data_IF_589787651594
#
_entry.id   IF_589787651594
#
_cell.length_a   1.000
_cell.length_b   1.000
_cell.length_c   1.000
_cell.angle_alpha   90.00
_cell.angle_beta   90.00
_cell.angle_gamma   90.00
#
_symmetry.space_group_name_H-M   'P 1'
#
loop_
_entity.id
_entity.type
_entity.pdbx_description
1 polymer ?
#
# COMPACT_ATOMS: atom_id res chain seq x y z
N UNK A 1 7.62 -9.79 -24.58
CA UNK A 1 8.59 -9.41 -23.50
C UNK A 1 7.80 -8.83 -22.59
N UNK A 2 7.63 -9.10 -21.24
CA UNK A 2 6.85 -8.81 -20.36
C UNK A 2 7.01 -7.21 -19.84
N UNK A 3 5.74 -6.27 -20.06
CA UNK A 3 6.17 -5.10 -19.84
C UNK A 3 5.40 -4.38 -18.68
N UNK A 4 5.54 -3.76 -18.15
CA UNK A 4 4.86 -3.18 -16.41
C UNK A 4 4.34 -1.81 -16.90
N UNK A 5 2.85 -1.73 -16.05
CA UNK A 5 2.36 -0.14 -16.16
C UNK A 5 3.10 0.61 -15.18
N UNK A 6 3.51 2.16 -15.12
CA UNK A 6 4.17 2.73 -14.40
C UNK A 6 2.47 3.83 -14.31
N UNK A 7 1.89 4.36 -13.49
CA UNK A 7 0.30 5.22 -13.36
C UNK A 7 1.43 6.83 -12.77
N UNK A 8 1.60 7.79 -13.26
CA UNK A 8 2.04 8.64 -12.76
C UNK A 8 1.47 9.18 -11.29
N UNK A 9 1.68 10.14 -10.31
CA UNK A 9 1.08 11.17 -9.89
C UNK A 9 -0.39 11.90 -10.24
N UNK A 10 -1.06 12.17 -9.72
CA UNK A 10 -2.44 12.99 -9.87
C UNK A 10 -2.10 14.29 -9.94
N UNK A 11 -2.73 15.09 -10.73
CA UNK A 11 -2.67 16.56 -10.83
C UNK A 11 -3.66 17.18 -9.86
N UNK A 12 -2.80 18.11 -9.31
CA UNK A 12 -4.05 19.37 -8.16
C UNK A 12 -4.67 19.52 -9.42
N UNK A 13 -5.97 20.56 -9.26
CA UNK A 13 -6.78 20.86 -10.70
C UNK A 13 -6.33 22.20 -10.10
N UNK A 14 -5.93 23.21 -10.61
CA UNK A 14 -5.11 24.42 -10.43
C UNK A 14 -5.75 25.50 -10.80
N UNK A 15 -6.89 25.37 -11.93
CA UNK A 15 -7.54 26.01 -12.70
C UNK A 15 -9.16 25.99 -12.72
N UNK A 16 -9.51 27.19 -12.17
CA UNK A 16 -11.14 27.20 -12.06
C UNK A 16 -11.63 27.59 -13.56
N UNK A 17 -10.92 28.46 -14.67
CA UNK A 17 -11.16 28.63 -15.97
C UNK A 17 -11.09 27.57 -16.94
N UNK A 18 -10.95 26.77 -16.26
CA UNK A 18 -10.67 25.62 -17.66
C UNK A 18 -12.35 25.34 -18.04
N UNK A 19 -12.80 25.52 -19.25
CA UNK A 19 -13.77 25.46 -19.90
C UNK A 19 -14.19 23.86 -20.03
N UNK A 20 -14.80 23.53 -19.07
CA UNK A 20 -15.46 22.05 -19.50
C UNK A 20 -15.87 22.16 -20.80
N UNK A 21 -15.20 21.24 -21.48
CA UNK A 21 -15.94 20.68 -22.94
C UNK A 21 -17.19 20.07 -22.77
N UNK A 22 -18.13 20.71 -23.23
CA UNK A 22 -19.67 20.85 -23.08
C UNK A 22 -19.78 19.04 -23.08
N UNK A 23 -20.40 18.88 -22.29
CA UNK A 23 -20.59 16.72 -22.28
C UNK A 23 -21.44 16.48 -23.68
N UNK A 24 -20.79 15.58 -24.41
CA UNK A 24 -22.04 14.96 -25.14
C UNK A 24 -22.33 13.39 -24.30
N UNK A 25 -23.88 13.60 -24.58
CA UNK A 25 -24.43 12.55 -23.90
C UNK A 25 -23.96 11.19 -24.73
N UNK A 26 -23.06 10.95 -23.61
CA UNK A 26 -22.58 9.34 -24.17
C UNK A 26 -22.68 8.24 -22.93
N UNK A 27 -23.78 7.05 -23.20
CA UNK A 27 -24.22 6.25 -22.21
C UNK A 27 -22.96 5.29 -22.08
N UNK A 28 -21.84 5.35 -20.68
CA UNK A 28 -20.98 4.45 -19.88
C UNK A 28 -21.42 3.83 -18.67
N UNK A 29 -21.89 2.57 -18.75
CA UNK A 29 -22.21 1.92 -17.22
C UNK A 29 -21.36 2.00 -16.42
N UNK A 30 -19.80 2.31 -16.71
CA UNK A 30 -19.01 1.67 -15.50
C UNK A 30 -19.22 2.76 -14.18
N UNK A 31 -19.77 2.93 -13.46
CA UNK A 31 -20.22 3.86 -12.32
C UNK A 31 -18.92 3.93 -11.52
N UNK A 32 -18.44 5.32 -11.71
CA UNK A 32 -17.16 6.19 -10.69
C UNK A 32 -16.81 5.69 -9.44
N UNK A 33 -16.49 5.16 -8.10
CA UNK A 33 -16.21 4.60 -7.29
C UNK A 33 -16.61 5.62 -6.23
N UNK A 34 -17.75 5.48 -5.60
CA UNK A 34 -17.87 6.17 -4.21
C UNK A 34 -16.43 7.15 -3.83
N UNK A 35 -15.99 8.22 -3.62
CA UNK A 35 -15.47 8.76 -2.88
C UNK A 35 -15.44 8.84 -0.80
N UNK A 36 -14.35 8.44 -0.29
CA UNK A 36 -14.44 8.23 1.11
C UNK A 36 -15.23 8.87 1.76
N UNK A 37 -15.06 10.51 1.15
CA UNK A 37 -16.10 11.42 1.95
C UNK A 37 -17.82 11.15 1.75
N UNK A 38 -18.02 9.75 1.19
CA UNK A 38 -19.52 9.66 0.87
C UNK A 38 -20.15 9.13 2.09
N UNK A 39 -21.23 8.58 1.70
CA UNK A 39 -22.06 7.78 2.92
C UNK A 39 -21.36 6.62 3.10
N UNK A 40 -21.16 6.63 4.71
CA UNK A 40 -20.56 5.18 5.05
C UNK A 40 -21.03 4.41 4.15
N UNK A 41 -22.21 3.87 4.94
CA UNK A 41 -23.06 3.01 4.23
C UNK A 41 -23.13 2.50 2.80
N UNK A 42 -23.23 3.59 2.11
CA UNK A 42 -22.80 3.64 0.33
C UNK A 42 -21.41 2.93 0.60
N UNK A 43 -20.73 3.50 1.12
CA UNK A 43 -19.11 3.11 0.80
C UNK A 43 -19.18 1.37 1.18
N UNK A 44 -19.73 1.16 2.14
CA UNK A 44 -20.02 -0.73 2.16
C UNK A 44 -20.47 -0.99 1.61
N UNK A 45 -22.25 -0.73 1.00
CA UNK A 45 -22.32 -1.47 -0.39
C UNK A 45 -21.31 -1.39 -1.65
N UNK A 46 -20.51 -0.55 -1.13
CA UNK A 46 -19.73 -0.59 -2.89
C UNK A 46 -18.41 -1.33 -2.64
N UNK A 47 -18.33 -1.84 -1.07
CA UNK A 47 -16.98 -2.44 -1.01
C UNK A 47 -17.77 -3.66 -0.58
N UNK A 48 -18.84 -4.06 -0.68
CA UNK A 48 -19.49 -5.25 -1.17
C UNK A 48 -19.29 -5.86 -2.35
N UNK A 49 -20.08 -4.74 -3.31
CA UNK A 49 -19.88 -5.10 -4.59
C UNK A 49 -18.74 -5.36 -4.81
N UNK A 50 -17.70 -4.33 -4.52
CA UNK A 50 -16.20 -4.80 -5.07
C UNK A 50 -15.25 -5.92 -4.74
N UNK A 51 -15.67 -6.56 -3.61
CA UNK A 51 -15.64 -7.76 -2.91
C UNK A 51 -16.18 -8.99 -4.03
N UNK A 52 -17.16 -9.05 -4.22
CA UNK A 52 -17.80 -10.06 -5.01
C UNK A 52 -17.41 -10.10 -6.71
N UNK A 53 -16.85 -8.45 -7.23
CA UNK A 53 -16.37 -8.40 -8.09
C UNK A 53 -15.40 -9.15 -8.21
N UNK A 54 -14.43 -9.08 -7.33
CA UNK A 54 -12.73 -9.61 -7.18
C UNK A 54 -13.07 -10.87 -6.47
N UNK A 55 -13.72 -11.30 -6.29
CA UNK A 55 -13.55 -12.53 -5.28
C UNK A 55 -12.66 -13.76 -6.19
N UNK A 56 -12.83 -13.41 -7.50
CA UNK A 56 -12.27 -15.00 -8.53
C UNK A 56 -10.47 -14.91 -8.20
N UNK A 57 -9.93 -13.39 -7.36
CA UNK A 57 -8.79 -13.19 -7.41
C UNK A 57 -8.30 -13.42 -6.39
N UNK A 58 -8.84 -14.08 -5.32
CA UNK A 58 -8.62 -14.59 -4.25
C UNK A 58 -7.29 -15.88 -3.57
N UNK A 59 -7.77 -16.72 -4.99
CA UNK A 59 -6.61 -17.71 -4.75
C UNK A 59 -5.01 -17.12 -5.05
N UNK A 60 -5.54 -15.86 -6.14
CA UNK A 60 -3.83 -15.14 -6.09
C UNK A 60 -3.01 -14.86 -5.10
N UNK A 61 -4.63 -14.38 -3.75
CA UNK A 61 -3.47 -13.63 -2.67
C UNK A 61 -1.92 -14.65 -2.17
N UNK A 62 -2.28 -16.27 -2.08
CA UNK A 62 -1.10 -16.86 -1.60
C UNK A 62 -0.24 -17.61 -2.61
N UNK A 63 -1.19 -17.31 -3.99
CA UNK A 63 0.46 -17.52 -5.00
C UNK A 63 1.29 -16.92 -5.99
N UNK A 64 2.36 -16.78 -5.84
CA UNK A 64 2.67 -18.75 -6.00
C UNK A 64 3.07 -18.89 -4.36
N UNK A 65 2.80 -20.23 -4.00
CA UNK A 65 2.77 -20.49 -2.34
C UNK A 65 4.56 -20.64 -2.08
N UNK A 66 5.63 -20.80 -3.11
CA UNK A 66 6.98 -20.45 -3.17
C UNK A 66 7.62 -19.36 -3.50
N UNK A 67 8.34 -18.38 -2.55
CA UNK A 67 9.45 -17.59 -3.53
C UNK A 67 10.64 -18.17 -4.55
N UNK A 68 10.83 -17.77 -5.39
CA UNK A 68 11.95 -18.27 -6.51
C UNK A 68 12.94 -18.53 -5.74
N UNK A 69 13.37 -18.25 -4.23
CA UNK A 69 14.57 -17.84 -3.49
C UNK A 69 14.46 -19.16 -2.53
N UNK A 70 13.32 -19.73 -2.19
CA UNK A 70 12.96 -19.91 -1.13
C UNK A 70 13.23 -20.06 0.73
N UNK A 71 13.56 -18.70 0.77
CA UNK A 71 14.19 -18.26 1.84
C UNK A 71 13.45 -18.27 2.91
N UNK A 72 14.15 -18.83 4.14
CA UNK A 72 13.31 -18.73 5.66
C UNK A 72 12.35 -17.59 6.32
N UNK A 73 12.72 -16.40 5.83
CA UNK A 73 12.34 -15.17 5.77
C UNK A 73 10.63 -15.39 5.05
N UNK A 74 10.51 -16.26 4.03
CA UNK A 74 9.39 -16.07 3.12
C UNK A 74 7.54 -16.67 4.54
N UNK A 75 7.30 -15.84 4.71
CA UNK A 75 5.87 -16.07 5.38
C UNK A 75 5.25 -17.55 5.35
N UNK A 76 5.69 -18.17 4.04
CA UNK A 76 5.04 -19.80 4.00
C UNK A 76 6.26 -20.83 3.62
N UNK A 77 7.39 -20.34 4.06
CA UNK A 77 8.54 -21.37 4.28
C UNK A 77 8.14 -21.99 5.45
N UNK A 78 8.65 -23.73 5.32
CA UNK A 78 7.98 -24.77 6.13
C UNK A 78 8.95 -24.54 7.17
N UNK A 79 8.66 -23.27 8.10
CA UNK A 79 9.52 -23.64 9.09
C UNK A 79 8.87 -24.12 10.56
N UNK A 80 9.07 -24.83 11.74
CA UNK A 80 7.59 -24.98 12.97
C UNK A 80 7.20 -23.83 13.21
N UNK A 81 7.93 -22.43 13.09
CA UNK A 81 7.32 -21.30 13.60
C UNK A 81 5.97 -20.68 12.71
N UNK A 82 6.48 -21.03 11.40
CA UNK A 82 6.06 -20.72 10.40
C UNK A 82 4.06 -21.23 10.32
N UNK A 83 4.13 -23.27 10.50
CA UNK A 83 3.66 -24.02 10.24
C UNK A 83 2.70 -24.10 11.71
N UNK A 84 3.59 -23.33 12.60
CA UNK A 84 2.54 -23.07 14.09
C UNK A 84 1.14 -22.61 13.66
N UNK A 85 2.24 -21.10 13.29
CA UNK A 85 1.32 -19.92 13.21
C UNK A 85 0.62 -19.82 11.73
N UNK A 86 0.29 -20.55 11.08
CA UNK A 86 -0.48 -20.58 9.91
C UNK A 86 -1.16 -21.95 10.64
N UNK A 87 -1.20 -22.83 11.22
CA UNK A 87 -2.01 -23.91 12.14
C UNK A 87 -3.22 -22.77 12.61
N UNK A 88 -2.63 -21.83 13.73
CA UNK A 88 -3.38 -21.14 14.75
C UNK A 88 -4.53 -20.52 13.85
N UNK A 89 -3.53 -19.58 12.62
CA UNK A 89 -4.79 -18.80 11.57
C UNK A 89 -5.64 -19.52 11.04
N UNK A 90 -5.27 -20.77 10.43
CA UNK A 90 -6.51 -21.87 10.10
C UNK A 90 -7.67 -22.28 11.24
N UNK A 91 -6.94 -22.41 12.19
CA UNK A 91 -8.10 -22.52 13.57
C UNK A 91 -8.84 -21.24 13.18
N UNK A 92 -8.58 -20.36 13.79
CA UNK A 92 -8.98 -19.16 13.93
C UNK A 92 -10.29 -19.22 12.74
N UNK A 93 -9.59 -19.18 11.37
CA UNK A 93 -10.52 -18.78 10.16
C UNK A 93 -11.61 -19.83 9.97
N UNK A 94 -11.53 -21.05 10.73
CA UNK A 94 -12.49 -22.57 10.52
C UNK A 94 -13.61 -22.08 11.58
N UNK A 95 -12.78 -21.50 13.15
CA UNK A 95 -13.94 -21.57 14.31
C UNK A 95 -14.78 -20.25 13.71
N UNK A 96 -13.98 -18.79 13.06
CA UNK A 96 -14.96 -17.32 13.28
C UNK A 96 -15.77 -17.83 11.72
N UNK A 97 -15.52 -18.75 11.07
CA UNK A 97 -16.28 -18.97 9.76
C UNK A 97 -17.48 -19.85 10.89
N UNK A 98 -17.15 -20.63 11.46
CA UNK A 98 -18.32 -21.60 12.16
C UNK A 98 -19.06 -20.76 13.13
N UNK A 99 -18.59 -19.60 13.64
CA UNK A 99 -19.18 -18.87 14.50
C UNK A 99 -20.60 -17.98 13.58
N UNK A 100 -20.03 -17.53 12.31
CA UNK A 100 -20.34 -16.25 11.35
C UNK A 100 -21.42 -17.45 10.89
N UNK A 101 -21.81 -18.60 10.45
CA UNK A 101 -22.67 -19.74 10.46
C UNK A 101 -23.74 -19.58 11.38
N UNK A 102 -23.69 -19.81 12.39
CA UNK A 102 -24.02 -19.98 13.30
C UNK A 102 -24.89 -18.34 14.14
N UNK A 103 -24.55 -17.59 13.40
CA UNK A 103 -25.55 -15.72 14.06
C UNK A 103 -26.81 -16.19 13.45
N UNK A 104 -27.10 -16.33 12.23
CA UNK A 104 -28.86 -16.36 11.38
C UNK A 104 -29.55 -17.39 12.70
N UNK A 105 -28.89 -18.37 13.08
CA UNK A 105 -29.89 -19.35 13.83
C UNK A 105 -29.68 -18.54 15.66
N UNK A 106 -29.06 -18.29 15.82
CA UNK A 106 -29.51 -17.01 17.44
C UNK A 106 -30.65 -16.66 17.32
N UNK A 107 -31.25 -16.11 16.21
CA UNK A 107 -32.58 -15.23 16.30
C UNK A 107 -33.34 -16.02 17.19
N UNK A 108 -33.30 -17.66 16.95
CA UNK A 108 -34.02 -18.35 17.82
C UNK A 108 -34.06 -18.41 19.53
N UNK A 109 -32.95 -17.65 20.15
CA UNK A 109 -32.59 -17.85 21.71
C UNK A 109 -32.54 -16.66 21.97
N UNK A 110 -32.67 -16.48 23.36
CA UNK A 110 -33.12 -15.56 24.07
C UNK A 110 -31.79 -14.52 24.11
N UNK A 111 -32.15 -13.24 23.75
CA UNK A 111 -30.73 -12.61 23.65
C UNK A 111 -29.56 -12.58 24.59
N UNK A 112 -30.06 -13.06 25.98
CA UNK A 112 -28.74 -12.97 26.91
C UNK A 112 -27.83 -14.61 26.86
N UNK A 113 -28.03 -15.30 26.11
CA UNK A 113 -27.42 -16.59 25.69
C UNK A 113 -26.96 -16.27 24.60
N UNK A 114 -27.48 -15.49 23.74
CA UNK A 114 -26.60 -15.10 22.42
C UNK A 114 -25.21 -14.27 22.89
N UNK A 115 -25.68 -13.38 23.49
CA UNK A 115 -24.60 -12.51 24.49
C UNK A 115 -23.59 -12.94 25.34
N UNK A 116 -23.93 -14.54 26.06
CA UNK A 116 -23.27 -15.62 26.68
C UNK A 116 -22.01 -16.10 25.39
N UNK A 117 -22.79 -16.54 24.92
CA UNK A 117 -22.02 -16.95 23.10
C UNK A 117 -21.09 -16.35 22.60
N UNK A 118 -21.63 -15.24 21.88
CA UNK A 118 -20.65 -14.40 21.75
C UNK A 118 -19.24 -14.12 22.67
N UNK A 119 -19.49 -13.65 24.50
CA UNK A 119 -18.37 -13.67 24.79
C UNK A 119 -17.22 -14.81 25.18
N UNK A 120 -18.10 -16.30 24.84
CA UNK A 120 -17.50 -17.64 25.25
C UNK A 120 -16.48 -17.22 23.74
N UNK A 121 -17.26 -16.93 22.44
CA UNK A 121 -16.19 -17.02 21.30
C UNK A 121 -15.70 -16.14 21.28
N UNK A 122 -15.38 -14.90 22.03
CA UNK A 122 -14.34 -13.92 21.56
C UNK A 122 -13.60 -14.34 22.83
N UNK A 123 -13.64 -14.79 24.02
CA UNK A 123 -12.38 -15.29 24.84
C UNK A 123 -11.52 -16.42 24.27
N UNK A 124 -11.88 -17.44 23.45
CA UNK A 124 -11.33 -18.36 22.58
C UNK A 124 -10.46 -17.47 21.50
N UNK A 125 -10.87 -16.56 20.80
CA UNK A 125 -10.42 -15.40 19.89
C UNK A 125 -9.44 -15.07 20.20
N UNK A 126 -9.43 -14.25 21.11
CA UNK A 126 -8.76 -13.22 21.72
C UNK A 126 -7.96 -14.32 22.79
N UNK A 127 -7.76 -15.61 23.36
CA UNK A 127 -6.78 -16.45 23.83
C UNK A 127 -6.07 -16.71 22.90
N UNK A 128 -6.45 -17.20 21.46
CA UNK A 128 -5.59 -17.55 20.34
C UNK A 128 -4.80 -16.85 20.02
N UNK A 129 -5.25 -15.42 19.65
CA UNK A 129 -4.59 -14.26 19.32
C UNK A 129 -3.63 -13.47 20.53
N UNK A 130 -3.45 -14.04 21.63
CA UNK A 130 -2.67 -13.78 22.54
C UNK A 130 -1.57 -14.14 21.95
N UNK A 131 -1.54 -15.58 21.88
CA UNK A 131 -0.73 -16.66 21.26
C UNK A 131 0.42 -15.92 19.74
N UNK A 132 -0.56 -15.18 18.89
CA UNK A 132 -0.08 -15.30 17.89
C UNK A 132 0.38 -13.90 17.50
N UNK A 133 0.25 -12.97 18.71
CA UNK A 133 0.52 -11.72 18.87
C UNK A 133 1.38 -11.47 20.02
N UNK A 134 2.15 -10.35 19.73
CA UNK A 134 3.36 -9.99 20.72
C UNK A 134 3.05 -8.50 20.96
N UNK A 135 4.37 -8.19 21.30
CA UNK A 135 5.06 -6.48 21.55
C UNK A 135 3.96 -5.96 20.31
N UNK A 136 3.63 -4.92 20.63
CA UNK A 136 3.19 -3.62 19.76
C UNK A 136 4.10 -3.02 18.99
N UNK A 137 5.74 -2.90 19.46
CA UNK A 137 6.16 -2.33 18.92
C UNK A 137 7.57 -3.20 18.45
N UNK A 138 8.71 -3.04 17.61
CA UNK A 138 9.55 -4.56 17.96
C UNK A 138 10.44 -4.03 16.41
N UNK A 139 11.88 -4.24 16.75
CA UNK A 139 12.12 -3.74 16.26
C UNK A 139 12.92 -4.86 15.31
N UNK A 140 13.60 -4.61 14.21
CA UNK A 140 14.50 -5.26 13.05
C UNK A 140 15.81 -5.88 14.61
N UNK A 141 16.10 -7.23 14.07
CA UNK A 141 16.91 -7.89 14.50
C UNK A 141 18.30 -7.93 14.30
N UNK A 142 18.39 -7.35 12.99
CA UNK A 142 19.83 -7.64 11.96
C UNK A 142 21.19 -6.92 12.52
N UNK A 143 22.21 -7.51 12.75
CA UNK A 143 22.88 -7.10 13.26
C UNK A 143 23.70 -5.87 11.89
N UNK A 144 23.41 -4.55 11.97
CA UNK A 144 23.72 -4.05 10.92
C UNK A 144 24.88 -3.02 11.29
N UNK A 145 25.94 -3.46 12.42
CA UNK A 145 26.95 -2.61 12.93
C UNK A 145 28.08 -2.44 11.56
N UNK A 146 28.29 -2.81 10.74
CA UNK A 146 29.61 -2.53 9.67
C UNK A 146 28.75 -2.10 8.52
N UNK A 147 27.36 -1.71 8.39
CA UNK A 147 26.66 -0.80 7.81
C UNK A 147 27.08 0.30 8.05
N UNK A 148 26.86 1.65 7.10
CA UNK A 148 26.99 3.30 7.35
C UNK A 148 26.11 3.29 7.99
N UNK A 149 25.73 4.29 9.06
CA UNK A 149 25.01 4.45 9.70
C UNK A 149 24.27 5.99 9.86
N UNK A 150 22.64 5.66 9.36
CA UNK A 150 21.96 6.57 9.13
C UNK A 150 21.07 7.20 10.20
N UNK A 151 21.87 7.81 10.87
CA UNK A 151 21.09 8.46 12.28
C UNK A 151 19.77 9.85 12.17
N UNK A 152 19.80 10.18 10.88
CA UNK A 152 18.99 11.19 10.68
C UNK A 152 17.80 10.74 10.35
N UNK A 153 17.96 9.65 10.02
CA UNK A 153 16.76 8.77 9.25
C UNK A 153 15.58 7.92 10.13
N UNK A 154 14.61 7.53 10.22
CA UNK A 154 13.53 6.73 11.09
C UNK A 154 12.51 5.82 9.88
N UNK A 155 12.95 4.31 10.17
CA UNK A 155 12.39 3.79 9.21
C UNK A 155 11.14 3.14 10.27
N UNK A 156 9.67 2.93 10.16
CA UNK A 156 8.89 2.51 10.13
C UNK A 156 7.91 1.68 9.37
N UNK A 157 7.85 0.60 9.95
CA UNK A 157 6.54 -0.45 8.90
C UNK A 157 5.62 -0.95 10.19
N UNK A 158 4.26 -0.51 9.14
CA UNK A 158 2.99 -1.01 9.71
C UNK A 158 2.43 -1.88 9.17
N UNK A 159 2.22 -3.14 8.96
CA UNK A 159 1.78 -4.14 9.12
C UNK A 159 0.13 -4.41 8.35
N UNK A 160 -0.31 -5.66 7.46
CA UNK A 160 -1.65 -6.17 7.47
C UNK A 160 -1.96 -6.56 8.50
N UNK A 161 -3.55 -7.44 7.97
CA UNK A 161 -4.41 -8.39 8.26
C UNK A 161 -3.19 -9.46 8.79
N UNK A 162 -3.72 -10.73 9.80
CA UNK A 162 -3.19 -11.93 9.76
C UNK A 162 -1.70 -11.89 9.99
N UNK A 163 -1.18 -10.69 10.06
CA UNK A 163 0.32 -11.11 10.46
C UNK A 163 -0.02 -10.61 12.06
N UNK A 164 0.77 -12.36 12.77
CA UNK A 164 1.44 -12.24 14.05
C UNK A 164 3.01 -12.00 14.48
N UNK A 165 3.32 -11.77 15.90
CA UNK A 165 4.55 -11.34 16.28
C UNK A 165 6.11 -12.25 15.22
N UNK A 166 5.45 -13.18 15.28
CA UNK A 166 6.63 -14.62 14.11
C UNK A 166 6.82 -13.39 12.87
N UNK A 167 6.32 -13.27 12.02
CA UNK A 167 5.89 -12.70 10.77
C UNK A 167 5.95 -11.45 10.84
N UNK A 168 5.50 -10.49 11.69
CA UNK A 168 5.88 -8.94 11.45
C UNK A 168 7.44 -9.08 11.89
N UNK A 169 8.19 -9.73 12.98
CA UNK A 169 9.54 -9.72 12.69
C UNK A 169 10.31 -10.22 11.65
N UNK A 170 9.83 -11.38 11.22
CA UNK A 170 10.87 -11.55 9.85
C UNK A 170 10.45 -10.23 8.89
N UNK A 171 9.24 -9.75 8.51
CA UNK A 171 9.17 -8.81 8.11
C UNK A 171 10.11 -7.84 8.25
N UNK A 172 10.10 -7.66 9.54
CA UNK A 172 11.47 -6.07 9.88
C UNK A 172 12.95 -6.75 9.59
N UNK A 173 13.41 -7.88 9.60
CA UNK A 173 14.27 -7.87 9.44
C UNK A 173 14.47 -8.35 7.68
N UNK A 174 13.49 -8.87 7.06
CA UNK A 174 13.84 -8.62 5.48
C UNK A 174 13.55 -7.25 5.16
N UNK A 175 13.11 -6.02 5.41
CA UNK A 175 12.95 -5.14 5.50
C UNK A 175 14.71 -4.07 5.43
N UNK A 176 15.29 -4.92 7.02
CA UNK A 176 16.23 -4.15 6.87
C UNK A 176 17.62 -4.64 6.62
N UNK A 177 17.61 -5.98 5.79
CA UNK A 177 18.50 -6.24 4.85
C UNK A 177 18.00 -5.62 3.82
N UNK A 178 17.52 -5.81 3.41
CA UNK A 178 16.88 -4.93 1.87
C UNK A 178 17.85 -3.54 1.79
N UNK A 179 17.20 -3.03 2.78
CA UNK A 179 17.21 -0.99 2.52
C UNK A 179 18.13 -0.66 3.78
N UNK A 180 18.94 -1.68 4.76
CA UNK A 180 20.47 -1.46 5.60
C UNK A 180 19.97 -0.32 6.51
N UNK A 181 18.81 0.03 7.43
CA UNK A 181 18.73 0.46 8.14
C UNK A 181 17.97 -0.34 8.99
N UNK A 182 17.87 -0.17 10.30
CA UNK A 182 16.86 -0.32 11.70
C UNK A 182 15.59 -0.17 11.52
N UNK A 183 14.98 -0.79 11.57
CA UNK A 183 13.10 -0.71 11.09
C UNK A 183 12.19 -1.01 12.45
N UNK A 184 11.38 -0.04 12.63
CA UNK A 184 11.08 0.45 13.77
C UNK A 184 9.30 -0.51 13.29
N UNK A 185 8.69 -1.76 13.66
CA UNK A 185 7.49 -2.36 13.44
C UNK A 185 6.83 -1.45 14.73
N UNK A 186 5.76 -0.76 13.92
CA UNK A 186 4.48 -0.43 14.54
C UNK A 186 3.60 -1.74 14.09
N UNK A 187 2.88 -2.59 15.57
CA UNK A 187 2.13 -3.73 14.95
C UNK A 187 0.96 -3.60 15.38
N UNK A 188 0.14 -3.86 13.97
CA UNK A 188 -1.47 -3.96 13.55
C UNK A 188 -1.66 -5.63 14.03
N UNK A 189 -2.41 -5.46 15.64
CA UNK A 189 -2.78 -7.03 16.13
C UNK A 189 -3.73 -7.53 15.63
N UNK A 190 -3.55 -8.87 15.21
CA UNK A 190 -4.66 -9.87 14.32
C UNK A 190 -5.70 -10.33 15.56
N UNK A 191 -7.33 -10.31 14.90
CA UNK A 191 -7.83 -11.40 15.40
C UNK A 191 -8.82 -12.69 14.59
N UNK A 192 -7.31 -12.73 13.56
CA UNK A 192 -7.76 -13.72 12.83
C UNK A 192 -8.44 -13.04 11.07
N UNK A 193 -8.33 -13.96 9.73
CA UNK A 193 -8.70 -13.19 9.04
C UNK A 193 -9.82 -12.86 8.89
N UNK A 194 -10.50 -13.35 9.67
CA UNK A 194 -12.58 -13.16 8.66
C UNK A 194 -12.40 -11.40 10.08
N UNK A 195 -12.33 -11.59 11.37
CA UNK A 195 -12.44 -10.49 12.00
C UNK A 195 -11.07 -9.76 11.59
N UNK A 196 -10.26 -9.78 11.33
CA UNK A 196 -9.73 -8.80 10.43
C UNK A 196 -9.79 -7.75 9.43
N UNK A 197 -10.96 -8.90 8.41
CA UNK A 197 -11.95 -8.23 7.63
C UNK A 197 -12.93 -7.50 8.08
N UNK A 198 -13.36 -7.82 8.73
CA UNK A 198 -14.56 -6.97 8.95
C UNK A 198 -14.08 -5.43 9.76
N UNK A 199 -12.89 -5.57 10.78
CA UNK A 199 -12.08 -4.24 11.14
C UNK A 199 -11.92 -3.37 9.85
N UNK A 200 -11.20 -4.29 8.58
CA UNK A 200 -10.69 -3.01 7.89
C UNK A 200 -11.88 -2.48 7.09
N UNK A 201 -13.23 -3.55 6.51
CA UNK A 201 -14.55 -2.41 5.86
C UNK A 201 -15.05 -1.37 7.17
N UNK A 202 -14.69 -1.34 8.94
CA UNK A 202 -15.26 -0.72 9.38
C UNK A 202 -14.49 0.99 9.13
N UNK A 203 -13.36 0.18 9.55
CA UNK A 203 -11.91 1.56 9.27
C UNK A 203 -11.64 2.12 8.29
N UNK A 204 -12.44 1.05 7.00
CA UNK A 204 -12.26 2.17 5.35
C UNK A 204 -13.66 2.84 5.17
N UNK A 205 -14.53 2.41 5.55
CA UNK A 205 -15.80 2.68 5.20
C UNK A 205 -16.49 3.66 6.02
N UNK A 206 -15.92 3.92 8.08
CA UNK A 206 -16.38 4.47 8.86
C UNK A 206 -15.14 5.57 9.11
N UNK A 207 -13.83 5.61 8.21
CA UNK A 207 -12.86 5.99 9.02
C UNK A 207 -12.50 5.95 10.70
N UNK A 208 -12.94 4.77 10.86
CA UNK A 208 -13.02 4.52 12.36
C UNK A 208 -11.51 4.04 12.86
N UNK A 209 -11.16 5.16 13.52
CA UNK A 209 -9.85 4.86 14.26
C UNK A 209 -9.31 4.08 15.22
N UNK A 210 -8.89 2.89 15.33
CA UNK A 210 -8.64 1.87 15.99
C UNK A 210 -7.85 1.89 17.35
N UNK A 211 -7.70 1.35 18.20
CA UNK A 211 -6.79 1.18 18.61
C UNK A 211 -4.95 1.37 18.59
N UNK A 212 -4.67 0.79 17.44
CA UNK A 212 -3.78 0.10 17.06
C UNK A 212 -3.12 1.49 16.04
N UNK A 213 -4.36 2.00 15.11
CA UNK A 213 -4.15 3.26 14.18
C UNK A 213 -3.69 4.54 15.67
N UNK A 214 -4.15 4.86 16.42
CA UNK A 214 -4.43 5.48 17.34
C UNK A 214 -2.56 5.65 17.98
N UNK A 215 -2.04 4.00 18.01
CA UNK A 215 -0.86 4.41 18.52
C UNK A 215 0.52 4.78 17.57
N UNK A 216 -0.03 4.17 16.68
CA UNK A 216 0.73 4.93 15.45
C UNK A 216 0.84 5.67 15.05
N UNK A 217 -0.13 6.52 15.08
CA UNK A 217 -0.17 8.04 15.24
C UNK A 217 0.86 8.16 15.82
N UNK A 218 0.95 7.87 17.24
CA UNK A 218 1.31 9.01 18.35
C UNK A 218 3.16 8.62 18.26
N UNK A 219 3.57 7.02 17.53
CA UNK A 219 5.06 6.77 17.26
C UNK A 219 5.07 7.57 16.05
N UNK A 220 4.59 7.96 14.89
CA UNK A 220 4.82 8.72 13.99
C UNK A 220 4.76 9.73 13.91
N UNK A 221 4.05 10.63 14.38
CA UNK A 221 4.19 11.95 14.98
C UNK A 221 5.25 11.95 16.40
N UNK A 222 5.32 11.57 16.80
CA UNK A 222 6.63 11.76 17.54
C UNK A 222 7.98 11.86 17.24
N UNK A 223 8.04 10.38 16.33
CA UNK A 223 9.26 10.58 15.55
C UNK A 223 9.59 11.84 14.20
N UNK A 224 8.38 12.20 13.60
CA UNK A 224 8.13 13.36 12.81
C UNK A 224 8.94 14.85 13.85
N UNK A 225 8.26 14.27 14.63
CA UNK A 225 8.85 15.76 15.87
C UNK A 225 10.01 16.25 16.01
N UNK A 226 10.81 14.76 16.18
CA UNK A 226 11.93 15.02 16.59
C UNK A 226 13.10 15.64 15.32
N UNK A 227 14.11 16.48 16.45
CA UNK A 227 14.53 17.14 15.63
C UNK A 227 15.83 16.17 14.49
N UNK A 228 16.47 15.37 15.27
CA UNK A 228 17.05 14.29 15.00
C UNK A 228 16.84 13.71 13.46
N UNK A 229 15.48 13.35 13.20
CA UNK A 229 15.12 12.64 12.26
C UNK A 229 15.01 13.59 11.35
N UNK A 230 15.96 13.65 10.05
CA UNK A 230 15.42 14.67 9.06
C UNK A 230 14.21 13.90 7.86
N UNK A 231 14.56 12.81 8.04
CA UNK A 231 13.96 11.83 7.45
C UNK A 231 12.92 11.03 7.64
N UNK A 232 11.78 10.36 7.77
CA UNK A 232 10.90 9.53 8.25
C UNK A 232 10.40 8.96 6.98
N UNK A 233 10.64 7.72 7.04
CA UNK A 233 9.98 6.85 6.03
C UNK A 233 9.38 5.68 6.41
N UNK A 234 7.99 5.94 6.00
CA UNK A 234 6.43 5.06 6.17
C UNK A 234 6.87 3.67 5.64
N UNK A 235 6.58 2.46 5.65
CA UNK A 235 6.16 1.41 4.84
C UNK A 235 5.34 0.70 5.59
N UNK A 236 4.07 0.71 4.49
CA UNK A 236 2.56 0.36 4.59
C UNK A 236 2.55 -1.12 4.03
N UNK A 237 1.81 -2.07 4.70
CA UNK A 237 1.39 -3.50 4.01
C UNK A 237 -0.26 -3.72 3.72
N UNK A 238 -0.95 -3.87 2.87
CA UNK A 238 -2.14 -4.31 2.93
C UNK A 238 -3.22 -3.24 3.35
N UNK A 239 -3.85 -3.52 5.03
CA UNK A 239 -4.86 -2.47 5.93
C UNK A 239 -3.50 -1.90 6.42
N UNK A 240 -2.54 -2.42 6.60
CA UNK A 240 -1.56 -0.95 6.98
C UNK A 240 -1.47 0.25 6.16
N UNK A 241 -2.17 -0.11 4.63
CA UNK A 241 -2.27 1.35 3.90
C UNK A 241 -3.40 1.95 4.38
N UNK A 242 -5.05 1.59 4.70
CA UNK A 242 -5.55 2.06 5.15
C UNK A 242 -5.79 3.21 6.40
N UNK A 243 -5.33 1.89 7.27
CA UNK A 243 -4.31 2.78 8.78
C UNK A 243 -4.01 4.05 8.60
N UNK A 244 -2.59 3.96 7.52
CA UNK A 244 -1.56 5.09 7.33
C UNK A 244 -2.02 6.00 6.30
N UNK A 245 -3.25 5.95 6.07
CA UNK A 245 -4.25 6.83 5.25
C UNK A 245 -4.79 7.34 6.25
N UNK A 246 -5.24 6.70 6.95
CA UNK A 246 -6.01 7.57 8.10
C UNK A 246 -5.47 8.45 8.90
N UNK A 247 -3.94 7.78 9.55
CA UNK A 247 -2.51 8.62 10.27
C UNK A 247 -2.53 9.88 9.34
N UNK A 248 -2.20 9.67 8.19
CA UNK A 248 -1.54 10.62 6.83
C UNK A 248 -2.92 12.15 7.52
N UNK A 249 -4.43 11.96 7.00
CA UNK A 249 -5.06 12.77 6.89
C UNK A 249 -5.07 13.36 8.60
N UNK A 250 -5.00 12.54 9.89
CA UNK A 250 -4.63 13.31 10.89
C UNK A 250 -3.35 14.38 10.90
N UNK A 251 -1.82 13.98 10.59
CA UNK A 251 -1.09 14.76 10.34
C UNK A 251 -1.24 15.40 9.71
N UNK A 252 -1.90 15.73 8.54
CA UNK A 252 -1.84 16.77 7.36
C UNK A 252 -2.82 17.70 8.24
N UNK A 253 -3.48 17.33 9.09
CA UNK A 253 -4.74 18.18 10.13
C UNK A 253 -3.97 18.73 10.87
N UNK A 254 -2.88 18.37 11.74
CA UNK A 254 -2.72 18.64 13.06
C UNK A 254 -1.12 19.19 12.98
N UNK A 255 0.06 18.66 12.08
CA UNK A 255 1.36 18.71 11.34
C UNK A 255 1.78 20.38 10.79
N UNK A 256 2.85 21.73 11.24
CA UNK A 256 2.82 22.12 10.21
C UNK A 256 3.84 21.42 8.73
N UNK A 257 3.39 21.96 7.33
CA UNK A 257 3.68 21.76 6.71
C UNK A 257 5.26 21.11 6.26
N UNK A 258 6.30 21.66 6.98
CA UNK A 258 7.49 21.71 6.74
C UNK A 258 8.02 20.70 7.46
N UNK A 259 7.57 20.10 8.58
CA UNK A 259 7.42 18.55 9.43
C UNK A 259 6.59 17.17 8.61
N UNK A 260 5.70 17.50 7.93
CA UNK A 260 5.15 16.65 7.39
C UNK A 260 5.61 16.26 5.94
N UNK A 261 6.45 17.37 5.40
CA UNK A 261 7.74 17.02 4.51
C UNK A 261 9.17 16.82 4.54
N UNK A 262 9.39 15.72 5.76
CA UNK A 262 10.02 15.04 6.12
C UNK A 262 9.64 13.23 5.64
N UNK A 263 7.99 13.14 5.87
CA UNK A 263 7.32 11.64 5.53
C UNK A 263 8.17 11.76 4.60
N UNK A 264 8.44 10.20 3.88
CA UNK A 264 8.03 9.15 2.86
C UNK A 264 7.12 8.12 2.79
N UNK A 265 6.04 7.86 2.52
CA UNK A 265 5.13 6.72 2.06
C UNK A 265 5.72 5.57 1.17
N UNK A 266 5.69 4.60 1.40
CA UNK A 266 5.58 3.26 0.33
C UNK A 266 4.55 2.52 1.00
N UNK A 267 3.78 2.27 -0.40
CA UNK A 267 2.74 0.93 0.36
C UNK A 267 3.29 -0.12 -0.46
N UNK A 268 3.04 -1.69 -0.32
CA UNK A 268 2.80 -2.43 -0.73
C UNK A 268 1.40 -3.05 -0.67
N UNK A 269 0.58 -3.53 -1.79
CA UNK A 269 -0.28 -4.39 -1.82
C UNK A 269 -1.72 -3.33 -0.73
N UNK A 270 -1.72 -2.16 -0.86
CA UNK A 270 -2.36 -0.89 -0.20
C UNK A 270 -3.80 -1.55 -0.22
N UNK A 271 -4.79 -1.74 0.80
CA UNK A 271 -6.60 -1.60 0.74
C UNK A 271 -7.17 -0.54 1.02
N UNK A 272 -5.82 0.64 1.48
CA UNK A 272 -6.94 2.00 1.10
C UNK A 272 -7.80 2.61 0.08
N UNK A 273 -8.44 3.10 0.28
CA UNK A 273 -9.79 3.91 -0.69
C UNK A 273 -9.09 5.52 -0.95
N UNK A 274 -8.08 5.72 0.17
CA UNK A 274 -7.57 6.61 -0.42
C UNK A 274 -6.21 7.05 0.09
N UNK A 275 -5.30 8.36 -0.56
CA UNK A 275 -4.06 8.70 -0.16
C UNK A 275 -4.22 10.48 -0.35
N UNK A 276 -4.37 10.82 0.50
CA UNK A 276 -4.64 12.69 0.86
C UNK A 276 -2.88 13.13 0.34
N UNK A 277 -2.74 14.31 -0.49
CA UNK A 277 -1.74 14.83 -0.74
C UNK A 277 -1.44 16.29 -0.95
N UNK A 278 -2.19 17.12 -0.42
CA UNK A 278 -2.52 18.62 -1.16
C UNK A 278 -1.34 19.10 -1.18
N UNK A 279 -1.55 19.91 -2.33
CA UNK A 279 -0.29 21.02 -2.74
C UNK A 279 0.02 22.06 -1.23
N UNK A 280 1.18 22.30 -1.49
CA UNK A 280 2.08 23.66 -0.39
C UNK A 280 1.50 25.17 -0.63
N UNK A 281 1.20 25.41 -1.87
CA UNK A 281 0.71 26.37 -2.47
C UNK A 281 0.15 26.01 -3.90
N UNK A 282 -1.21 27.25 -3.90
CA UNK A 282 -1.62 27.25 -5.41
C UNK A 282 -0.95 28.61 -5.90
N UNK A 283 -0.29 28.39 -6.75
CA UNK A 283 0.52 29.18 -7.21
C UNK A 283 -0.54 29.86 -7.96
N UNK A 284 -0.80 31.52 -7.74
CA UNK A 284 -1.38 32.43 -8.22
C UNK A 284 -0.41 32.49 -9.79
N UNK A 285 -1.46 31.91 -10.40
CA UNK A 285 -0.61 31.58 -11.67
C UNK A 285 -0.69 33.75 -11.98
N UNK A 286 0.61 34.39 -11.97
CA UNK A 286 0.14 35.52 -11.85
C UNK A 286 2.23 35.88 -11.67
N UNK A 287 2.57 35.70 -12.78
CA UNK A 287 3.92 36.58 -13.29
C UNK A 287 5.20 36.18 -12.96
N UNK A 288 6.28 35.42 -12.83
CA UNK A 288 7.29 36.14 -13.36
C UNK A 288 8.20 35.29 -14.38
N UNK A 289 8.58 35.56 -15.66
CA UNK A 289 9.48 34.31 -16.05
C UNK A 289 10.69 35.14 -15.85
N UNK A 290 11.40 34.13 -15.11
CA UNK A 290 13.05 34.06 -14.72
C UNK A 290 13.40 33.28 -13.81
N UNK A 291 14.14 32.09 -14.68
CA UNK A 291 15.40 31.80 -14.41
C UNK A 291 15.13 30.72 -13.06
N UNK A 292 15.58 29.40 -13.44
CA UNK A 292 16.51 28.12 -12.50
C UNK A 292 15.99 28.13 -11.50
N UNK A 293 14.85 27.55 -10.50
CA UNK A 293 14.52 27.13 -9.08
C UNK A 293 14.34 25.42 -9.75
N UNK A 294 15.24 25.05 -9.49
CA UNK A 294 14.73 22.78 -8.88
C UNK A 294 13.36 22.67 -8.70
N UNK A 295 12.51 21.96 -9.50
CA UNK A 295 11.17 22.39 -8.99
C UNK A 295 11.25 21.41 -7.69
N UNK A 296 10.94 21.68 -6.45
CA UNK A 296 11.37 20.91 -5.28
C UNK A 296 9.31 20.26 -5.30
N UNK A 297 9.31 19.18 -4.86
CA UNK A 297 7.95 18.89 -4.73
C UNK A 297 7.01 19.72 -4.10
N UNK A 298 6.42 19.77 -4.73
CA UNK A 298 5.11 20.99 -4.47
C UNK A 298 3.91 20.77 -3.26
N UNK A 299 3.86 19.41 -3.06
CA UNK A 299 2.64 18.97 -2.36
C UNK A 299 3.75 18.33 -0.73
N UNK A 300 2.21 17.96 0.36
CA UNK A 300 2.98 18.27 1.33
C UNK A 300 3.85 17.12 2.11
N UNK A 301 3.60 15.97 1.57
CA UNK A 301 4.24 14.76 1.85
C UNK A 301 5.19 14.65 0.25
N UNK A 302 6.48 14.80 1.08
CA UNK A 302 7.92 13.99 0.07
C UNK A 302 7.94 13.34 -1.25
N UNK A 303 7.23 12.18 -0.88
CA UNK A 303 7.09 10.93 -1.81
C UNK A 303 6.43 10.21 -1.12
N UNK A 304 5.48 9.49 -2.24
CA UNK A 304 4.35 8.56 -1.66
C UNK A 304 4.57 7.38 -3.10
N UNK A 305 4.65 6.51 -2.72
CA UNK A 305 4.80 5.29 -3.95
C UNK A 305 4.49 4.12 -3.64
N UNK A 306 3.39 3.63 -4.52
CA UNK A 306 2.51 2.26 -4.09
C UNK A 306 2.88 1.64 -5.16
N UNK A 307 2.93 0.28 -4.49
CA UNK A 307 3.82 -1.04 -4.98
C UNK A 307 2.74 -2.08 -5.39
N UNK A 308 1.73 -2.81 -6.01
CA UNK A 308 0.83 -3.68 -6.15
C UNK A 308 1.08 -4.83 -7.22
N UNK A 309 0.65 -5.79 -7.06
CA UNK A 309 0.25 -6.91 -7.82
C UNK A 309 -0.94 -6.61 -8.67
N UNK A 310 -1.05 -6.77 -10.20
CA UNK A 310 -2.38 -6.95 -10.59
C UNK A 310 -3.55 -7.94 -10.50
N UNK A 311 -2.57 -9.41 -9.71
CA UNK A 311 -3.84 -10.30 -10.01
C UNK A 311 -3.79 -11.01 -8.53
N UNK A 312 -3.75 -10.11 -7.31
CA UNK A 312 -3.99 -9.97 -6.35
C UNK A 312 -5.22 -9.52 -5.67
N UNK A 313 -5.78 -10.20 -4.64
CA UNK A 313 -7.10 -9.59 -4.45
C UNK A 313 -7.34 -8.02 -3.98
N UNK A 314 -6.32 -7.64 -2.53
CA UNK A 314 -6.39 -7.18 -2.06
C UNK A 314 -6.03 -5.58 -2.47
N UNK A 315 -5.20 -5.56 -3.54
CA UNK A 315 -4.85 -4.37 -4.33
C UNK A 315 -5.88 -4.29 -5.51
N UNK A 316 -6.34 -5.28 -6.04
CA UNK A 316 -7.75 -5.19 -6.51
C UNK A 316 -8.85 -4.24 -5.96
N UNK A 317 -9.03 -4.66 -4.72
CA UNK A 317 -9.51 -4.32 -3.85
C UNK A 317 -9.93 -2.95 -3.17
N UNK A 318 -8.55 -2.47 -2.83
CA UNK A 318 -7.56 -1.40 -2.58
C UNK A 318 -7.22 -0.56 -3.69
N UNK A 319 -5.79 -0.21 -3.66
CA UNK A 319 -5.14 0.71 -4.43
C UNK A 319 -5.31 0.88 -5.89
N UNK A 320 -5.62 -0.35 -6.54
CA UNK A 320 -6.00 -0.67 -8.31
C UNK A 320 -7.42 0.37 -8.94
N UNK A 321 -8.43 -0.44 -7.62
CA UNK A 321 -10.03 0.31 -7.75
C UNK A 321 -9.81 2.18 -7.79
N UNK A 322 -9.06 2.39 -6.49
CA UNK A 322 -9.45 3.87 -5.89
C UNK A 322 -8.07 4.86 -6.70
N UNK A 323 -7.01 4.20 -7.60
CA UNK A 323 -5.98 5.06 -7.62
C UNK A 323 -6.77 5.38 -9.42
N UNK A 324 -8.10 5.48 -9.70
CA UNK A 324 -8.56 5.76 -10.66
C UNK A 324 -9.33 7.12 -10.47
N UNK A 325 -9.76 7.20 -8.95
CA UNK A 325 -10.50 8.36 -8.78
C UNK A 325 -9.59 9.89 -8.19
N UNK A 326 -9.85 10.61 -9.25
CA UNK A 326 -8.89 11.86 -9.36
C UNK A 326 -8.68 12.24 -8.32
N UNK A 327 -7.89 13.43 -7.44
CA UNK A 327 -7.67 14.13 -6.67
C UNK A 327 -8.23 13.45 -5.43
N UNK A 328 -8.02 11.90 -5.21
CA UNK A 328 -8.00 11.40 -3.78
C UNK A 328 -6.81 9.82 -3.70
N UNK A 329 -6.50 9.74 -4.64
CA UNK A 329 -5.04 8.47 -4.46
C UNK A 329 -3.44 8.96 -4.76
N UNK A 330 -3.17 9.99 -3.92
CA UNK A 330 -1.74 10.65 -3.78
C UNK A 330 -0.51 9.49 -4.02
N UNK A 331 0.63 9.98 -5.03
CA UNK A 331 1.65 8.90 -5.10
C UNK A 331 1.70 8.42 -6.64
N UNK A 332 2.70 8.00 -6.91
CA UNK A 332 3.26 6.82 -7.58
C UNK A 332 2.61 5.65 -8.03
N UNK A 333 2.44 4.95 -8.96
CA UNK A 333 1.46 3.56 -8.68
C UNK A 333 2.23 2.51 -9.57
N UNK A 334 3.14 1.45 -8.72
CA UNK A 334 3.81 0.49 -9.98
C UNK A 334 2.91 -0.89 -9.94
N UNK A 335 2.92 -1.25 -10.84
CA UNK A 335 1.86 -2.43 -10.72
C UNK A 335 2.86 -3.36 -12.09
N UNK A 336 2.94 -4.71 -11.07
CA UNK A 336 3.75 -5.37 -11.31
C UNK A 336 2.58 -6.59 -11.88
N UNK A 337 3.03 -7.12 -13.30
CA UNK A 337 2.12 -8.05 -13.83
C UNK A 337 2.13 -9.65 -13.53
N UNK A 338 1.56 -9.77 -11.83
CA UNK A 338 1.67 -11.17 -11.32
C UNK A 338 0.59 -11.15 -10.08
N UNK A 339 1.12 -12.36 -8.98
CA UNK A 339 -0.05 -12.38 -7.77
C UNK A 339 0.94 -12.53 -6.99
N UNK A 340 -0.04 -12.79 -5.64
CA UNK A 340 0.64 -12.79 -4.16
C UNK A 340 0.38 -11.00 -3.53
N UNK A 341 0.39 -11.52 -2.32
CA UNK A 341 0.06 -10.25 -1.53
C UNK A 341 1.11 -10.64 -0.08
N UNK A 342 1.76 -11.64 0.57
CA UNK A 342 2.85 -11.74 1.29
C UNK A 342 3.79 -10.37 0.98
N UNK A 343 4.47 -10.02 2.03
CA UNK A 343 5.41 -8.84 1.93
C UNK A 343 6.30 -9.13 1.39
N UNK A 344 7.13 -10.75 2.52
CA UNK A 344 8.48 -10.67 1.93
C UNK A 344 8.33 -11.73 0.35
N UNK A 345 7.36 -12.41 0.90
CA UNK A 345 7.68 -13.76 -0.40
C UNK A 345 6.85 -13.44 -1.85
N UNK A 346 5.79 -12.65 -1.62
CA UNK A 346 5.39 -11.36 -2.84
C UNK A 346 6.12 -10.68 -3.68
N UNK A 347 6.22 -9.27 -2.75
CA UNK A 347 6.58 -7.93 -3.05
C UNK A 347 8.40 -7.76 -3.02
N UNK A 348 8.72 -8.15 -1.66
CA UNK A 348 10.53 -8.20 -1.46
C UNK A 348 10.85 -9.08 -2.11
N UNK A 349 10.18 -9.97 -2.31
CA UNK A 349 11.50 -11.27 -3.15
C UNK A 349 11.11 -10.91 -4.45
N UNK A 350 10.40 -10.49 -5.05
CA UNK A 350 10.44 -10.02 -6.93
C UNK A 350 10.71 -8.64 -7.01
N UNK A 351 10.60 -7.53 -6.07
CA UNK A 351 11.29 -6.63 -6.22
C UNK A 351 12.53 -5.74 -5.82
N UNK A 352 12.92 -6.59 -4.67
CA UNK A 352 14.48 -6.38 -3.96
C UNK A 352 15.08 -7.82 -3.89
N UNK A 353 15.15 -9.00 -4.74
CA UNK A 353 15.57 -10.24 -4.50
C UNK A 353 17.27 -10.47 -3.61
N UNK A 354 17.05 -11.33 -3.03
CA UNK A 354 18.71 -11.22 -1.77
C UNK A 354 19.64 -12.06 -2.46
N UNK A 355 20.96 -12.11 -2.22
CA UNK A 355 21.77 -12.85 -2.98
C UNK A 355 22.49 -13.77 -1.60
N UNK A 356 23.31 -14.42 -1.77
CA UNK A 356 23.54 -15.49 -0.66
C UNK A 356 24.67 -14.25 0.41
N UNK A 357 24.57 -13.17 0.41
CA UNK A 357 25.33 -12.36 1.24
C UNK A 357 24.06 -11.51 1.86
N UNK A 358 22.71 -11.72 1.43
CA UNK A 358 21.61 -11.09 2.11
C UNK A 358 22.05 -9.64 1.40
N UNK A 359 22.22 -9.34 0.50
CA UNK A 359 22.59 -7.71 -0.42
C UNK A 359 21.53 -8.43 -1.37
N UNK A 360 20.50 -6.88 -1.36
CA UNK A 360 20.04 -6.60 -2.95
C UNK A 360 20.57 -7.33 -4.19
N UNK A 361 20.27 -8.22 -5.11
CA UNK A 361 21.05 -8.01 -6.57
C UNK A 361 21.05 -6.94 -7.06
N UNK A 362 22.06 -6.81 -7.82
CA UNK A 362 21.83 -5.25 -9.41
C UNK A 362 20.20 -5.54 -9.91
N UNK A 363 20.37 -7.12 -10.48
CA UNK A 363 19.15 -6.93 -11.41
C UNK A 363 17.88 -7.53 -10.57
N UNK A 364 16.70 -7.14 -10.92
CA UNK A 364 15.13 -7.50 -10.22
C UNK A 364 14.19 -7.57 -11.48
N UNK A 365 13.43 -8.83 -11.67
CA UNK A 365 12.74 -9.44 -12.76
C UNK A 365 12.20 -8.02 -12.68
N UNK A 366 11.18 -7.24 -11.64
CA UNK A 366 10.08 -6.45 -11.66
C UNK A 366 10.90 -5.14 -11.75
N UNK A 367 12.03 -4.83 -11.39
CA UNK A 367 12.82 -3.19 -11.42
C UNK A 367 13.61 -3.00 -12.52
N UNK A 368 13.69 -4.52 -13.56
CA UNK A 368 14.49 -4.40 -14.76
C UNK A 368 13.16 -4.48 -15.73
N UNK A 369 11.80 -4.13 -15.80
CA UNK A 369 10.96 -4.22 -16.57
C UNK A 369 10.57 -2.94 -17.13
N UNK A 370 10.68 -2.69 -18.78
CA UNK A 370 10.28 -1.37 -19.74
C UNK A 370 9.15 -1.39 -18.78
N UNK A 371 8.72 0.16 -18.67
CA UNK A 371 7.69 0.69 -17.98
C UNK A 371 7.19 1.10 -19.64
N UNK A 372 6.13 0.76 -19.67
CA UNK A 372 4.84 1.44 -20.68
C UNK A 372 4.15 2.59 -19.54
N UNK A 373 4.46 3.49 -20.39
CA UNK A 373 3.64 4.62 -19.85
C UNK A 373 2.39 5.18 -20.84
N UNK A 374 1.68 5.39 -19.86
CA UNK A 374 0.17 5.31 -20.97
C UNK A 374 0.22 7.05 -21.23
N UNK A 375 0.05 6.91 -22.91
CA UNK A 375 0.96 7.94 -23.41
C UNK A 375 -0.81 9.04 -23.67
N UNK A 376 -1.97 8.87 -24.04
CA UNK A 376 -2.78 9.66 -24.68
C UNK A 376 -4.15 9.97 -24.09
N UNK A 377 -3.78 10.29 -22.65
CA UNK A 377 -4.38 10.55 -21.76
C UNK A 377 -5.01 11.16 -20.82
N UNK A 378 -5.26 12.34 -21.30
CA UNK A 378 -5.44 13.22 -20.51
C UNK A 378 -7.06 13.62 -20.82
N UNK A 379 -7.56 12.38 -21.13
CA UNK A 379 -9.12 12.67 -20.85
C UNK A 379 -9.38 11.60 -19.87
N UNK A 380 -10.60 11.84 -18.81
CA UNK A 380 -10.54 11.25 -17.70
C UNK A 380 -11.29 9.82 -18.24
N UNK A 381 -11.61 9.57 -19.37
CA UNK A 381 -12.88 8.47 -19.70
C UNK A 381 -11.90 7.12 -20.31
N UNK A 382 -10.30 7.61 -20.47
CA UNK A 382 -10.06 5.93 -21.18
C UNK A 382 -9.17 5.31 -19.91
N UNK A 383 -8.70 6.03 -19.22
CA UNK A 383 -7.69 5.71 -17.88
C UNK A 383 -9.22 4.26 -17.27
N UNK A 384 -10.44 4.62 -17.11
CA UNK A 384 -11.37 3.76 -17.13
C UNK A 384 -11.72 2.32 -17.92
N UNK A 385 -11.46 2.45 -19.32
CA UNK A 385 -11.43 1.31 -20.36
C UNK A 385 -10.21 0.65 -20.30
N UNK A 386 -8.67 1.20 -20.10
CA UNK A 386 -7.86 0.51 -19.90
C UNK A 386 -7.52 -0.51 -18.66
N UNK A 387 -8.01 0.12 -17.58
CA UNK A 387 -7.78 -0.88 -16.22
C UNK A 387 -8.98 -1.60 -15.95
N UNK A 388 -10.18 -1.10 -17.04
CA UNK A 388 -11.68 -2.08 -17.06
C UNK A 388 -11.25 -3.60 -17.50
N UNK A 389 -9.92 -3.39 -19.02
CA UNK A 389 -9.42 -4.42 -19.23
C UNK A 389 -8.38 -4.93 -18.41
N UNK A 390 -7.57 -4.41 -17.57
CA UNK A 390 -6.97 -5.07 -16.18
C UNK A 390 -8.08 -6.16 -15.72
N UNK A 391 -8.91 -5.64 -15.12
CA UNK A 391 -9.76 -6.42 -14.53
C UNK A 391 -10.81 -7.14 -15.00
N UNK A 392 -11.15 -7.13 -15.76
CA UNK A 392 -12.01 -8.21 -17.18
C UNK A 392 -11.13 -9.35 -18.06
N UNK A 393 -10.10 -8.90 -18.35
CA UNK A 393 -9.06 -10.11 -19.21
C UNK A 393 -8.02 -10.79 -18.83
N UNK A 394 -7.80 -11.60 -19.37
CA UNK A 394 -6.48 -12.87 -18.68
C UNK A 394 -5.43 -12.65 -19.75
N UNK A 395 -5.31 -11.87 -21.02
CA UNK A 395 -4.38 -11.82 -22.52
C UNK A 395 -3.23 -10.92 -22.41
N UNK A 396 -2.37 -11.09 -22.80
CA UNK A 396 -1.33 -9.84 -23.33
C UNK A 396 -1.92 -8.87 -24.24
N UNK A 397 -1.28 -7.71 -23.95
CA UNK A 397 -1.13 -6.58 -24.99
C UNK A 397 -0.23 -5.69 -25.03
N UNK A 398 0.17 -4.89 -25.81
CA UNK A 398 1.59 -4.90 -26.28
C UNK A 398 1.14 -3.26 -26.73
N UNK A 399 2.21 -2.10 -26.61
CA UNK A 399 2.44 -0.76 -26.84
C UNK A 399 1.33 0.16 -26.99
N UNK A 400 1.52 1.66 -26.87
CA UNK A 400 2.71 2.47 -27.13
C UNK A 400 2.75 3.63 -25.94
N UNK A 401 3.61 4.59 -25.34
CA UNK A 401 4.06 5.03 -24.78
C UNK A 401 4.40 6.84 -25.37
N UNK A 402 3.75 7.72 -24.19
CA UNK A 402 3.88 8.86 -24.03
C UNK A 402 3.91 9.07 -22.13
N UNK A 403 4.93 9.65 -21.85
CA UNK A 403 5.40 10.18 -20.57
C UNK A 403 4.82 11.56 -19.66
N UNK A 404 4.23 11.71 -18.95
CA UNK A 404 4.40 12.64 -17.88
C UNK A 404 4.88 12.50 -16.60
N UNK A 405 6.24 12.35 -16.22
CA UNK A 405 6.81 12.38 -15.16
C UNK A 405 7.76 13.41 -14.91
N UNK A 406 7.16 14.42 -13.69
CA UNK A 406 7.57 15.63 -12.94
C UNK A 406 8.85 14.68 -12.23
N UNK A 407 9.86 14.71 -12.06
CA UNK A 407 11.21 15.03 -11.28
C UNK A 407 11.54 16.30 -11.39
N UNK A 408 11.81 17.51 -10.11
CA UNK A 408 12.15 18.42 -10.34
C UNK A 408 12.44 19.37 -11.32
N UNK A 409 11.81 19.40 -12.72
CA UNK A 409 11.66 20.46 -13.58
C UNK A 409 11.11 19.68 -15.34
N UNK A 410 10.62 20.69 -15.90
CA UNK A 410 9.99 20.20 -17.17
C UNK A 410 10.95 19.71 -18.13
N UNK A 411 11.52 19.19 -18.34
CA UNK A 411 12.45 18.02 -19.37
C UNK A 411 11.51 17.56 -20.58
N UNK A 412 11.04 17.74 -21.72
CA UNK A 412 10.24 17.32 -22.64
C UNK A 412 11.57 16.36 -23.10
N UNK A 413 10.96 14.93 -22.95
CA UNK A 413 11.58 14.13 -24.16
C UNK A 413 10.71 13.50 -25.00
N UNK A 414 11.73 13.91 -26.47
CA UNK A 414 11.13 13.33 -27.74
C UNK A 414 10.79 11.73 -27.67
N UNK A 415 10.02 11.86 -28.69
CA UNK A 415 9.57 10.32 -29.65
C UNK A 415 10.53 10.01 -30.02
N UNK A 416 10.96 8.98 -28.47
CA UNK A 416 12.36 7.93 -29.38
C UNK A 416 13.15 8.05 -27.58
N UNK A 417 13.22 8.27 -27.01
CA UNK A 417 13.96 8.19 -25.28
C UNK A 417 13.68 7.46 -24.36
N UNK A 418 11.95 7.66 -24.44
CA UNK A 418 11.11 6.58 -23.82
C UNK A 418 11.46 4.89 -23.35
N UNK A 419 11.62 4.57 -24.94
CA UNK A 419 11.69 3.13 -25.34
C UNK A 419 12.78 2.49 -24.83
N UNK A 420 13.32 1.96 -23.11
CA UNK A 420 14.05 1.03 -22.76
C UNK A 420 14.26 1.51 -21.27
N UNK A 421 12.89 2.45 -21.12
CA UNK A 421 13.56 2.99 -19.20
C UNK A 421 12.84 2.09 -18.47
N UNK A 422 13.11 1.92 -17.06
CA UNK A 422 13.37 0.10 -16.86
C UNK A 422 12.27 1.21 -15.13
N UNK A 423 11.58 0.59 -14.42
CA UNK A 423 10.86 0.61 -13.55
C UNK A 423 12.13 1.43 -12.12
N UNK A 424 13.01 0.51 -12.25
CA UNK A 424 14.08 0.98 -11.36
C UNK A 424 14.44 2.70 -11.29
N UNK A 425 14.47 3.08 -12.41
CA UNK A 425 14.64 4.37 -12.88
C UNK A 425 13.55 5.74 -11.78
N UNK A 426 12.24 5.37 -12.07
CA UNK A 426 11.11 6.09 -11.72
C UNK A 426 11.70 5.68 -9.31
N UNK A 427 11.71 4.41 -9.42
CA UNK A 427 11.17 4.33 -8.24
C UNK A 427 12.46 4.48 -7.01
N UNK A 428 12.03 5.59 -6.42
CA UNK A 428 13.19 6.00 -5.18
C UNK A 428 13.23 4.97 -4.31
N UNK A 429 12.32 4.43 -3.61
CA UNK A 429 12.71 3.07 -2.77
C UNK A 429 13.47 2.82 -3.65
N UNK A 430 13.86 2.23 -4.52
CA UNK A 430 15.11 1.54 -5.68
C UNK A 430 16.26 1.94 -5.18
N UNK A 431 16.68 2.91 -4.76
CA UNK A 431 17.96 3.91 -4.64
C UNK A 431 18.09 4.00 -2.72
N UNK A 432 16.92 3.21 -2.20
CA UNK A 432 17.84 2.60 -1.03
C UNK A 432 18.27 1.82 -0.80
N UNK A 433 18.26 0.61 -1.61
CA UNK A 433 18.86 -0.75 -1.85
C UNK A 433 20.26 -0.76 -0.82
N UNK A 434 20.27 -2.21 -0.42
CA UNK A 434 22.18 -2.38 0.26
C UNK A 434 22.36 -1.08 0.84
N UNK A 435 21.98 0.06 1.49
CA UNK A 435 22.21 1.27 1.94
C UNK A 435 22.31 2.68 1.40
N UNK A 436 22.36 2.34 0.38
CA UNK A 436 22.34 3.52 -0.25
C UNK A 436 21.10 4.88 -0.17
N UNK A 437 21.58 5.77 -0.36
CA UNK A 437 20.30 6.85 -0.08
C UNK A 437 20.46 7.66 -1.37
N UNK A 438 18.67 8.28 -2.04
CA UNK A 438 18.25 8.59 -3.28
C UNK A 438 18.78 10.31 -3.11
N UNK A 439 19.13 10.71 -4.04
CA UNK A 439 19.62 12.66 -4.25
C UNK A 439 18.43 13.23 -4.06
N UNK A 440 17.94 14.02 -3.49
CA UNK A 440 17.38 15.21 -3.15
C UNK A 440 16.49 15.91 -3.56
#
# INVERSE_FOLDING_TARGET
MKRTTLVPPQRAITDPNSHSPKSPQDQDTGAKPIPYTGSPLLLCLSDIALFWRNIWSIPGVLTPLHSPEGTPLDELYPSPQNIFTLGLHCFLLVFEGLFLISLPFTVLLPVWITLVYGGLVWVVVWGVSMVLNGDREMTSSIDLSHDHPHNDECWIFLNGVSIGHHWMHTNLDRLSLTFRRPILGVHNRTYGIIFDLIQCIVERCFCYATLDIRRSYAVIRAKLLDSDNKRVVLILHSQGGIEGSLILDWLLGELPHDIINKLEIYTFGSAANHFNNPPKHISSSSSSSSSSCSARNTNAVRHIEHYVNAGEFVARWGALTFARLPNRYMGRLFIRPGTGHLLNQHYLSAMFPLDEHNRVREYSEFMDMDVDFDADEADSNVRENYMETLLNDGEDIQGVAVVEDRRDGVRWLEDGEASGMRVSAFSRLWCYRNGMSPRD
#
